data_IF_139407605127
#
_entry.id   IF_139407605127
#
_cell.length_a   1.000
_cell.length_b   1.000
_cell.length_c   1.000
_cell.angle_alpha   90.00
_cell.angle_beta   90.00
_cell.angle_gamma   90.00
#
_symmetry.space_group_name_H-M   'P 1'
#
loop_
_entity.id
_entity.type
_entity.pdbx_description
1 polymer ?
#
# COMPACT_ATOMS: atom_id res chain seq x y z
N UNK A 1 -3.56 4.02 -69.35
CA UNK A 1 -4.09 2.92 -68.87
C UNK A 1 -3.78 1.91 -68.21
N UNK A 2 -3.82 1.51 -66.42
CA UNK A 2 -3.31 0.44 -65.56
C UNK A 2 -2.90 0.91 -64.34
N UNK A 3 -4.21 1.58 -63.49
CA UNK A 3 -4.85 0.98 -62.31
C UNK A 3 -3.91 0.05 -61.10
N UNK A 4 -4.36 0.68 -60.49
CA UNK A 4 -3.87 0.87 -58.81
C UNK A 4 -4.42 -0.45 -58.48
N UNK A 5 -3.81 -1.55 -57.86
CA UNK A 5 -4.24 -2.70 -56.58
C UNK A 5 -3.34 -2.42 -55.67
N UNK A 6 -4.44 -1.94 -54.26
CA UNK A 6 -3.91 -2.33 -52.87
C UNK A 6 -4.30 -3.39 -52.38
N UNK A 7 -3.42 -4.49 -51.86
CA UNK A 7 -3.98 -5.40 -50.99
C UNK A 7 -3.74 -5.55 -49.46
N UNK A 8 -5.07 -5.04 -49.15
CA UNK A 8 -5.22 -5.40 -47.79
C UNK A 8 -5.22 -6.61 -46.93
N UNK A 9 -4.17 -7.13 -46.55
CA UNK A 9 -4.18 -8.19 -45.54
C UNK A 9 -4.67 -7.87 -44.48
N UNK A 10 -5.91 -8.72 -44.40
CA UNK A 10 -6.92 -9.05 -42.81
C UNK A 10 -6.03 -10.40 -41.80
N UNK A 11 -5.29 -10.27 -41.06
CA UNK A 11 -5.04 -10.87 -40.31
C UNK A 11 -6.23 -11.36 -39.16
N UNK A 12 -7.11 -12.66 -38.52
CA UNK A 12 -7.97 -12.74 -37.63
C UNK A 12 -6.76 -13.03 -36.77
N UNK A 13 -6.92 -11.65 -35.44
CA UNK A 13 -6.04 -12.24 -34.42
C UNK A 13 -7.49 -13.00 -33.42
N UNK A 14 -7.22 -14.82 -33.45
CA UNK A 14 -7.90 -15.62 -32.70
C UNK A 14 -7.65 -15.05 -30.94
N UNK A 15 -8.25 -14.66 -30.62
CA UNK A 15 -8.86 -14.33 -29.13
C UNK A 15 -9.37 -15.81 -28.66
N UNK A 16 -8.10 -16.07 -27.92
CA UNK A 16 -8.08 -16.91 -26.41
C UNK A 16 -8.49 -16.10 -25.64
N UNK A 17 -9.57 -16.27 -24.77
CA UNK A 17 -9.60 -15.74 -23.46
C UNK A 17 -8.36 -16.36 -22.55
N UNK A 18 -7.68 -15.56 -22.21
CA UNK A 18 -6.54 -15.19 -21.42
C UNK A 18 -7.83 -15.17 -20.05
N UNK A 19 -7.73 -16.52 -19.36
CA UNK A 19 -8.18 -16.30 -18.24
C UNK A 19 -7.05 -15.53 -17.33
N UNK A 20 -7.78 -14.22 -16.80
CA UNK A 20 -7.00 -13.02 -15.82
C UNK A 20 -7.42 -13.42 -14.94
N UNK A 21 -5.74 -14.38 -14.39
CA UNK A 21 -5.64 -14.71 -13.22
C UNK A 21 -5.32 -13.79 -11.96
N UNK A 22 -6.41 -13.13 -11.11
CA UNK A 22 -6.25 -11.91 -10.35
C UNK A 22 -4.69 -12.75 -9.47
N UNK A 23 -4.44 -11.37 -9.30
CA UNK A 23 -2.89 -11.49 -8.71
C UNK A 23 -3.36 -11.70 -7.60
N UNK A 24 -1.82 -12.73 -7.36
CA UNK A 24 -1.89 -13.25 -5.50
C UNK A 24 -1.01 -12.43 -4.65
N UNK A 25 -1.79 -12.10 -3.94
CA UNK A 25 -0.73 -11.23 -2.49
C UNK A 25 -0.33 -12.27 -1.67
N UNK A 26 0.86 -12.28 -1.43
CA UNK A 26 1.47 -12.79 -0.14
C UNK A 26 1.58 -12.67 0.78
N UNK A 27 1.33 -12.71 2.07
CA UNK A 27 1.33 -11.56 3.24
C UNK A 27 1.40 -12.04 4.30
N UNK A 28 2.87 -11.50 4.64
CA UNK A 28 3.41 -12.00 6.06
C UNK A 28 3.14 -11.04 7.34
N UNK A 29 2.51 -11.67 8.64
CA UNK A 29 2.19 -10.55 9.33
C UNK A 29 3.29 -9.97 10.46
N UNK A 30 2.66 -9.56 11.56
CA UNK A 30 3.56 -8.40 12.41
C UNK A 30 3.57 -9.17 13.69
N UNK A 31 3.89 -8.88 15.02
CA UNK A 31 4.12 -9.67 16.28
C UNK A 31 2.29 -9.66 17.13
N UNK A 32 2.93 -10.64 17.82
CA UNK A 32 1.44 -10.93 18.68
C UNK A 32 0.09 -11.23 17.77
N UNK A 33 -0.87 -10.93 18.23
CA UNK A 33 -1.97 -11.52 17.66
C UNK A 33 -2.29 -11.15 15.84
N UNK A 34 -1.51 -10.16 15.28
CA UNK A 34 -1.19 -9.74 13.94
C UNK A 34 0.06 -10.70 13.36
N UNK A 35 0.11 -11.77 14.15
CA UNK A 35 1.30 -12.91 12.98
C UNK A 35 0.77 -13.75 12.39
N UNK A 36 -0.87 -13.73 12.23
CA UNK A 36 -1.53 -14.24 11.26
C UNK A 36 -2.75 -13.22 11.07
N UNK A 37 -2.30 -13.06 9.92
CA UNK A 37 -3.80 -11.94 9.32
C UNK A 37 -5.14 -12.75 9.15
N UNK A 38 -6.06 -12.17 9.38
CA UNK A 38 -7.41 -12.30 8.27
C UNK A 38 -7.65 -12.39 7.43
N UNK A 39 -8.24 -12.28 6.51
CA UNK A 39 -8.31 -12.07 5.07
C UNK A 39 -9.73 -10.74 5.45
N UNK A 40 -10.34 -10.66 6.05
CA UNK A 40 -10.30 -8.62 5.87
C UNK A 40 -9.50 -8.35 6.96
N UNK A 41 -8.34 -8.58 7.49
CA UNK A 41 -6.51 -7.65 7.78
C UNK A 41 -6.12 -7.41 6.03
N UNK A 42 -5.88 -8.57 6.14
CA UNK A 42 -5.63 -8.05 4.03
C UNK A 42 -6.19 -7.65 3.60
N UNK A 43 -7.50 -7.92 3.36
CA UNK A 43 -8.52 -7.02 2.48
C UNK A 43 -8.52 -5.71 2.48
N UNK A 44 -8.44 -4.93 4.02
CA UNK A 44 -8.56 -3.64 4.14
C UNK A 44 -7.03 -3.06 3.91
N UNK A 45 -5.75 -3.85 4.21
CA UNK A 45 -4.78 -3.10 4.48
C UNK A 45 -4.38 -2.02 3.19
N UNK A 46 -3.76 -1.04 3.76
CA UNK A 46 -3.53 0.16 2.77
C UNK A 46 -5.00 0.62 2.11
N UNK A 47 -6.20 0.59 2.86
CA UNK A 47 -7.29 1.19 2.13
C UNK A 47 -8.02 0.06 1.01
N UNK A 48 -7.87 -0.91 0.84
CA UNK A 48 -8.05 -2.15 -0.23
C UNK A 48 -7.17 -2.49 -0.94
N UNK A 49 -5.62 -2.18 -0.98
CA UNK A 49 -4.97 -2.40 -1.72
C UNK A 49 -4.71 -3.49 -2.38
N UNK A 50 -5.01 -4.64 -1.52
CA UNK A 50 -4.90 -5.74 -1.58
C UNK A 50 -6.68 -6.62 -2.23
N UNK A 51 -7.80 -5.97 -2.01
CA UNK A 51 -9.23 -6.18 -2.24
C UNK A 51 -9.64 -6.95 -3.52
N UNK A 52 -8.99 -7.01 -4.32
CA UNK A 52 -9.31 -7.90 -5.58
C UNK A 52 -8.11 -8.74 -5.92
N UNK A 53 -7.24 -8.82 -4.70
CA UNK A 53 -6.20 -10.29 -5.27
C UNK A 53 -6.27 -11.60 -4.26
N UNK A 54 -5.96 -12.56 -4.73
CA UNK A 54 -6.03 -13.53 -4.18
C UNK A 54 -5.31 -13.48 -2.71
N UNK A 55 -5.42 -13.31 -1.76
CA UNK A 55 -4.91 -13.11 -0.27
C UNK A 55 -3.98 -14.21 0.11
N UNK A 56 -3.37 -14.64 0.86
CA UNK A 56 -2.97 -15.79 1.32
C UNK A 56 -2.11 -15.03 2.62
N UNK A 57 -1.85 -15.81 3.75
CA UNK A 57 -1.42 -15.59 4.69
C UNK A 57 -0.04 -15.97 5.10
N UNK A 58 0.93 -15.70 4.75
CA UNK A 58 2.01 -16.85 4.75
C UNK A 58 2.27 -16.86 6.65
N UNK A 59 2.68 -18.14 6.98
CA UNK A 59 2.85 -18.77 8.38
C UNK A 59 3.81 -17.88 8.92
N UNK A 60 4.08 -16.81 9.61
CA UNK A 60 4.81 -16.13 10.27
C UNK A 60 4.79 -16.31 12.10
N UNK A 61 5.93 -17.13 12.31
CA UNK A 61 5.80 -17.26 14.05
C UNK A 61 5.81 -15.76 14.85
N UNK A 62 5.86 -14.41 14.66
CA UNK A 62 5.49 -12.79 15.10
C UNK A 62 6.15 -12.96 16.52
N UNK A 63 7.19 -13.78 16.71
CA UNK A 63 7.94 -14.08 18.75
C UNK A 63 8.65 -12.73 18.66
N UNK A 64 8.38 -11.87 19.46
CA UNK A 64 9.52 -10.83 20.01
C UNK A 64 10.38 -11.18 20.67
N UNK A 65 10.44 -12.09 21.20
CA UNK A 65 11.75 -12.33 22.41
C UNK A 65 12.40 -13.74 21.62
N UNK A 66 11.86 -14.15 20.35
CA UNK A 66 12.57 -14.88 19.37
C UNK A 66 12.59 -14.39 18.06
N UNK A 67 12.78 -13.15 18.00
CA UNK A 67 12.70 -12.74 16.71
C UNK A 67 13.43 -12.93 15.60
N UNK A 68 14.82 -12.86 16.01
CA UNK A 68 15.53 -14.26 15.07
C UNK A 68 14.82 -14.99 14.49
N UNK A 69 14.39 -16.09 14.80
CA UNK A 69 13.40 -17.23 14.61
C UNK A 69 12.34 -17.26 13.76
N UNK A 70 11.66 -16.27 14.07
CA UNK A 70 10.28 -15.37 13.35
C UNK A 70 10.95 -15.46 11.83
N UNK A 71 11.71 -14.22 12.07
CA UNK A 71 12.50 -14.14 11.22
C UNK A 71 12.95 -14.72 9.88
N UNK A 72 13.80 -15.49 10.45
CA UNK A 72 14.13 -16.98 9.77
C UNK A 72 13.01 -17.70 9.27
N UNK A 73 11.85 -18.63 9.81
CA UNK A 73 11.11 -19.48 9.72
C UNK A 73 9.98 -18.64 8.33
N UNK A 74 9.45 -17.47 8.68
CA UNK A 74 8.74 -16.31 7.46
C UNK A 74 9.82 -16.37 6.52
N UNK A 75 11.18 -15.89 6.54
CA UNK A 75 11.39 -15.80 4.95
C UNK A 75 11.70 -17.30 4.62
N UNK A 76 11.60 -18.23 5.32
CA UNK A 76 11.86 -20.00 4.51
C UNK A 76 10.23 -20.19 3.80
N UNK A 77 9.11 -19.69 4.19
CA UNK A 77 8.09 -19.80 4.35
C UNK A 77 7.55 -19.21 2.98
N UNK A 78 8.18 -17.58 2.83
CA UNK A 78 7.65 -16.85 2.21
C UNK A 78 8.32 -17.15 0.58
N UNK A 79 9.42 -17.42 0.97
CA UNK A 79 10.80 -17.83 -0.16
C UNK A 79 10.14 -18.56 -1.16
N UNK A 80 9.82 -20.04 -0.39
CA UNK A 80 8.86 -21.32 -0.54
C UNK A 80 7.85 -20.91 -1.76
N UNK A 81 6.72 -19.78 -0.67
CA UNK A 81 5.10 -19.50 -1.35
C UNK A 81 5.15 -19.27 -2.79
N UNK A 82 6.56 -18.00 -3.28
CA UNK A 82 6.78 -17.62 -4.20
C UNK A 82 7.03 -18.47 -5.30
N UNK A 83 7.82 -19.63 -4.97
CA UNK A 83 7.43 -20.47 -5.92
C UNK A 83 6.39 -21.26 -6.50
N UNK A 84 5.41 -21.44 -4.94
CA UNK A 84 4.56 -22.72 -4.69
C UNK A 84 3.24 -22.08 -5.91
N UNK A 85 3.42 -20.05 -5.95
CA UNK A 85 2.51 -19.71 -6.10
C UNK A 85 2.70 -19.55 -7.79
N UNK A 86 1.59 -19.57 -8.97
CA UNK A 86 1.49 -19.79 -10.29
C UNK A 86 1.01 -17.66 -10.61
N UNK A 87 1.52 -17.33 -11.34
CA UNK A 87 1.18 -16.18 -11.83
C UNK A 87 1.39 -15.04 -10.93
N UNK A 88 1.22 -13.66 -11.87
CA UNK A 88 1.46 -12.50 -11.46
C UNK A 88 1.39 -12.24 -9.74
N UNK A 89 2.13 -12.03 -8.53
CA UNK A 89 2.45 -12.48 -7.48
C UNK A 89 3.23 -10.46 -7.30
N UNK A 90 2.45 -10.28 -5.68
CA UNK A 90 2.65 -9.32 -4.94
C UNK A 90 3.06 -9.57 -3.42
N UNK A 91 4.30 -9.86 -3.08
CA UNK A 91 4.89 -10.05 -1.56
C UNK A 91 4.40 -8.86 -0.65
N UNK A 92 4.04 -9.07 0.70
CA UNK A 92 3.81 -7.71 1.23
C UNK A 92 3.96 -8.60 2.88
N UNK A 93 3.96 -7.30 3.62
CA UNK A 93 4.11 -7.73 5.23
C UNK A 93 4.00 -6.34 5.85
N UNK A 94 3.57 -6.76 7.23
CA UNK A 94 3.68 -5.62 7.73
C UNK A 94 4.91 -5.70 9.45
N UNK A 95 4.73 -4.51 9.78
CA UNK A 95 5.47 -4.30 10.97
C UNK A 95 6.45 -4.96 11.17
N UNK A 96 6.81 -6.19 12.39
CA UNK A 96 8.00 -7.28 12.43
C UNK A 96 7.78 -8.02 11.30
N UNK A 97 6.57 -8.19 10.40
CA UNK A 97 7.39 -9.23 9.11
C UNK A 97 8.36 -8.59 8.44
N UNK A 98 8.42 -7.45 8.34
CA UNK A 98 8.89 -6.56 7.37
C UNK A 98 10.25 -6.61 6.70
N UNK A 99 11.58 -7.99 8.36
CA UNK A 99 12.38 -7.95 7.63
C UNK A 99 12.01 -9.46 6.80
N UNK A 100 11.16 -10.04 7.29
CA UNK A 100 10.89 -11.33 5.96
C UNK A 100 11.12 -11.00 4.13
N UNK A 101 10.36 -9.99 4.19
CA UNK A 101 10.51 -9.13 2.63
C UNK A 101 11.48 -8.91 2.13
N UNK A 102 12.29 -8.12 2.91
CA UNK A 102 13.82 -7.87 3.01
C UNK A 102 14.78 -8.92 2.58
N UNK A 103 14.62 -10.27 3.39
CA UNK A 103 15.38 -11.21 3.11
C UNK A 103 15.32 -11.84 1.75
N UNK A 104 13.96 -12.29 1.52
CA UNK A 104 13.73 -12.61 0.59
C UNK A 104 13.82 -11.93 -1.42
N UNK A 105 13.55 -11.15 -1.13
CA UNK A 105 14.36 -9.72 -2.01
C UNK A 105 15.53 -10.54 -2.51
N UNK A 106 16.56 -10.04 -1.07
CA UNK A 106 18.05 -10.74 -1.16
C UNK A 106 18.48 -11.87 -1.32
N UNK A 107 17.73 -12.91 -1.86
CA UNK A 107 17.76 -14.47 -1.71
C UNK A 107 17.57 -14.26 -3.24
N UNK A 108 16.24 -13.72 -3.41
CA UNK A 108 16.40 -13.71 -4.79
C UNK A 108 17.02 -12.71 -6.29
N UNK A 109 17.66 -12.04 -5.76
CA UNK A 109 18.97 -11.67 -6.47
C UNK A 109 19.77 -12.57 -6.16
N UNK A 110 20.12 -13.14 -5.86
CA UNK A 110 21.06 -14.46 -6.10
C UNK A 110 20.56 -15.53 -6.14
N UNK A 111 19.44 -16.04 -6.83
CA UNK A 111 18.77 -16.89 -7.39
C UNK A 111 19.08 -17.12 -8.87
N UNK A 112 19.63 -18.20 -9.38
CA UNK A 112 20.08 -18.66 -10.68
C UNK A 112 18.62 -18.60 -11.54
N UNK A 113 17.36 -18.74 -10.87
CA UNK A 113 16.24 -18.66 -11.67
C UNK A 113 14.92 -17.75 -10.62
N UNK A 114 15.12 -16.70 -10.94
CA UNK A 114 14.02 -16.00 -9.79
C UNK A 114 12.72 -15.52 -11.03
N UNK A 115 11.57 -15.51 -10.31
CA UNK A 115 10.28 -14.59 -10.96
C UNK A 115 11.00 -13.85 -11.84
N UNK A 116 10.70 -13.44 -13.23
CA UNK A 116 10.50 -12.31 -13.60
C UNK A 116 10.12 -10.79 -13.03
N UNK A 117 10.77 -9.45 -13.57
CA UNK A 117 10.47 -8.45 -12.62
C UNK A 117 8.94 -8.11 -13.05
N UNK A 118 8.92 -8.72 -14.02
CA UNK A 118 7.42 -8.03 -14.45
C UNK A 118 5.97 -9.35 -13.73
N UNK A 119 6.42 -10.32 -12.92
CA UNK A 119 5.83 -11.49 -12.20
C UNK A 119 5.39 -11.20 -10.69
N UNK A 120 6.29 -10.43 -10.01
CA UNK A 120 6.30 -9.68 -8.62
C UNK A 120 6.84 -8.67 -8.54
N UNK A 121 5.83 -8.15 -7.96
CA UNK A 121 6.37 -7.03 -6.74
C UNK A 121 6.27 -6.87 -5.49
N UNK A 122 6.42 -5.82 -4.72
CA UNK A 122 6.52 -5.98 -3.12
C UNK A 122 5.95 -4.60 -2.15
N UNK A 123 5.19 -4.97 -1.34
CA UNK A 123 4.69 -3.84 -0.57
C UNK A 123 4.94 -3.96 0.90
N UNK A 124 5.47 -3.07 1.68
CA UNK A 124 5.69 -3.42 3.49
C UNK A 124 5.12 -1.69 4.21
N UNK A 125 4.47 -2.11 4.53
CA UNK A 125 3.70 -1.24 5.85
C UNK A 125 4.49 -1.41 6.93
N UNK A 126 4.86 -0.34 7.89
CA UNK A 126 4.81 0.10 9.03
C UNK A 126 6.15 -0.82 9.18
N UNK A 127 7.33 -1.17 8.88
CA UNK A 127 8.48 -1.72 8.44
C UNK A 127 9.33 -0.94 9.48
N UNK A 128 9.88 -2.16 10.53
CA UNK A 128 10.40 -1.72 11.80
C UNK A 128 11.84 -0.48 11.72
N UNK A 129 12.09 0.48 11.86
CA UNK A 129 13.47 1.21 11.93
C UNK A 129 14.66 0.64 12.54
N UNK A 130 15.86 0.96 12.32
CA UNK A 130 16.65 0.86 12.73
C UNK A 130 17.00 0.16 14.30
N UNK A 131 16.30 1.30 15.01
CA UNK A 131 16.88 0.80 16.38
C UNK A 131 15.82 -0.35 17.03
N UNK A 132 15.23 -0.61 16.20
CA UNK A 132 14.13 -1.98 17.13
C UNK A 132 14.50 -3.28 16.39
N UNK A 133 15.83 -3.14 15.63
CA UNK A 133 17.08 -4.59 15.01
C UNK A 133 18.02 -4.48 16.75
N UNK A 134 18.10 -3.61 17.55
CA UNK A 134 19.00 -3.78 18.49
C UNK A 134 18.73 -5.07 19.31
N UNK A 135 19.64 -5.62 19.52
CA UNK A 135 19.10 -6.84 20.61
C UNK A 135 18.31 -7.85 20.53
N UNK A 136 18.09 -7.88 19.08
CA UNK A 136 16.88 -9.10 18.75
C UNK A 136 17.47 -10.35 17.83
N UNK A 137 18.99 -10.13 17.53
CA UNK A 137 19.92 -11.16 17.12
C UNK A 137 19.11 -11.07 15.55
N UNK A 138 18.62 -10.09 14.86
CA UNK A 138 18.33 -10.03 13.36
C UNK A 138 18.88 -8.65 12.92
N UNK A 139 20.00 -8.05 12.01
CA UNK A 139 21.06 -7.64 11.58
C UNK A 139 20.11 -6.86 10.61
N UNK A 140 20.28 -5.01 10.98
CA UNK A 140 19.77 -3.98 10.27
C UNK A 140 20.06 -4.16 9.18
N UNK A 141 19.66 -4.43 7.31
CA UNK A 141 20.37 -3.86 6.86
C UNK A 141 18.87 -3.12 5.81
N UNK A 142 19.92 -1.89 4.72
CA UNK A 142 19.00 -1.29 4.15
C UNK A 142 18.62 -1.87 2.91
N UNK A 143 17.31 -1.07 2.87
CA UNK A 143 16.43 -1.50 1.35
C UNK A 143 17.46 -2.51 0.42
N UNK A 144 17.03 -3.61 0.03
CA UNK A 144 17.96 -4.05 -0.74
C UNK A 144 17.49 -3.41 -2.37
N UNK A 145 18.74 -3.83 -2.95
CA UNK A 145 18.44 -3.82 -4.44
C UNK A 145 18.25 -4.48 -4.77
N UNK A 146 16.83 -4.57 -5.74
CA UNK A 146 16.54 -5.63 -6.36
C UNK A 146 15.30 -5.56 -8.02
N UNK A 147 15.12 -6.61 -9.02
CA UNK A 147 14.42 -5.54 -10.07
C UNK A 147 13.29 -5.14 -9.60
N UNK A 148 12.57 -6.06 -8.70
CA UNK A 148 11.18 -5.73 -8.38
C UNK A 148 10.74 -4.52 -7.94
N UNK A 149 9.95 -4.13 -7.84
CA UNK A 149 9.03 -2.55 -7.40
C UNK A 149 8.49 -2.77 -5.92
N UNK A 150 9.28 -2.17 -5.10
CA UNK A 150 9.09 -2.03 -3.83
C UNK A 150 7.77 -0.57 -3.24
N UNK A 151 6.60 -1.34 -2.90
CA UNK A 151 5.95 -0.04 -1.79
C UNK A 151 6.61 0.09 -0.50
N UNK A 152 7.22 1.25 0.14
CA UNK A 152 7.25 1.25 1.40
C UNK A 152 6.47 1.84 1.65
N UNK A 153 5.28 1.91 2.85
CA UNK A 153 4.56 2.85 3.33
C UNK A 153 4.80 2.72 4.98
N UNK A 154 4.27 3.96 5.89
CA UNK A 154 4.45 4.27 7.09
C UNK A 154 3.70 5.52 7.31
N UNK A 155 3.12 5.54 8.65
CA UNK A 155 2.71 6.41 8.87
C UNK A 155 3.58 7.98 9.41
N UNK A 156 3.85 8.90 9.58
CA UNK A 156 4.14 9.99 9.89
C UNK A 156 4.77 10.12 11.36
N UNK A 157 5.48 9.79 12.23
CA UNK A 157 6.01 10.17 13.36
C UNK A 157 5.31 8.52 13.94
N UNK A 158 5.66 7.87 13.05
CA UNK A 158 5.07 6.30 14.11
C UNK A 158 6.35 5.77 14.37
N UNK A 159 6.11 5.43 15.77
CA UNK A 159 7.53 5.43 16.71
C UNK A 159 8.09 3.79 16.51
N UNK A 160 7.46 3.21 15.69
CA UNK A 160 7.80 1.94 15.27
C UNK A 160 8.95 1.70 13.92
N UNK A 161 8.07 2.47 12.68
CA UNK A 161 8.39 2.83 11.32
C UNK A 161 9.42 3.90 10.66
N UNK A 162 9.12 4.71 11.79
CA UNK A 162 9.54 6.07 11.96
C UNK A 162 10.18 6.95 12.57
N UNK A 163 11.13 5.80 13.60
CA UNK A 163 11.95 6.51 14.43
C UNK A 163 12.66 7.84 14.08
N UNK A 164 12.56 9.03 14.83
CA UNK A 164 13.66 9.92 14.39
C UNK A 164 15.01 9.68 14.37
N UNK A 165 16.11 10.32 13.71
CA UNK A 165 16.59 10.08 13.07
C UNK A 165 18.37 10.48 14.23
N UNK A 166 17.69 11.86 14.76
CA UNK A 166 18.19 12.82 15.94
C UNK A 166 17.72 12.16 17.44
N UNK A 167 18.60 11.10 18.05
CA UNK A 167 18.17 10.63 19.43
C UNK A 167 17.82 11.51 20.46
N UNK A 168 18.65 12.54 20.33
CA UNK A 168 18.87 13.49 21.22
C UNK A 168 17.40 14.62 21.70
N UNK A 169 16.84 14.56 20.51
CA UNK A 169 15.45 15.51 20.30
C UNK A 169 14.24 14.93 21.01
N UNK A 170 14.20 14.96 22.48
CA UNK A 170 13.13 14.54 23.36
C UNK A 170 12.14 14.76 22.65
N UNK A 171 11.46 16.18 22.61
CA UNK A 171 10.40 16.28 22.00
C UNK A 171 9.66 15.39 20.61
N UNK A 172 10.73 14.83 19.77
CA UNK A 172 10.62 14.10 18.46
C UNK A 172 9.92 12.57 19.10
N UNK A 173 11.23 12.18 20.45
CA UNK A 173 11.33 10.70 20.93
C UNK A 173 9.63 10.74 21.59
N UNK A 174 9.30 11.72 22.64
CA UNK A 174 8.12 11.31 22.98
C UNK A 174 6.68 11.47 22.12
N UNK A 175 7.03 12.43 20.85
CA UNK A 175 6.08 11.79 19.88
C UNK A 175 5.94 11.46 19.12
N UNK A 176 7.44 10.33 19.07
CA UNK A 176 7.44 9.03 17.98
C UNK A 176 6.74 7.93 18.87
N UNK A 177 6.91 7.84 20.24
CA UNK A 177 6.63 7.04 21.47
C UNK A 177 4.64 6.94 21.34
N UNK A 178 4.73 8.02 21.48
CA UNK A 178 2.76 8.17 21.17
C UNK A 178 2.50 8.20 19.47
N UNK A 179 3.05 8.52 19.05
CA UNK A 179 2.66 7.47 16.90
C UNK A 179 2.67 6.13 17.21
N UNK A 180 3.85 5.77 17.50
CA UNK A 180 3.59 4.33 17.85
C UNK A 180 2.64 3.44 18.21
N UNK A 181 1.51 4.36 19.86
CA UNK A 181 0.62 3.55 19.94
C UNK A 181 -0.82 4.02 19.21
N UNK A 182 -0.64 5.35 18.31
CA UNK A 182 -1.77 6.10 17.61
C UNK A 182 -1.89 5.59 16.37
N UNK A 183 -0.74 5.39 15.65
CA UNK A 183 -0.95 5.10 14.20
C UNK A 183 -0.37 4.01 13.78
N UNK A 184 0.51 3.18 14.46
CA UNK A 184 1.43 1.92 13.84
C UNK A 184 0.28 0.62 12.80
N UNK A 185 -0.18 0.44 14.28
CA UNK A 185 -1.56 -0.29 13.46
C UNK A 185 -2.93 0.07 12.56
N UNK A 186 -3.29 1.38 13.54
CA UNK A 186 -4.35 1.93 12.77
C UNK A 186 -4.16 2.87 11.20
N UNK A 187 -3.04 3.01 11.48
CA UNK A 187 -2.45 3.42 9.72
C UNK A 187 -2.26 2.45 8.91
N UNK A 188 -2.26 1.10 9.20
CA UNK A 188 -2.53 -0.33 8.55
C UNK A 188 -3.36 0.14 7.56
N UNK A 189 -4.70 0.67 7.96
CA UNK A 189 -5.68 0.51 6.96
C UNK A 189 -5.98 1.88 6.76
N UNK A 190 -5.28 2.95 6.55
CA UNK A 190 -5.28 3.99 5.54
C UNK A 190 -5.49 3.97 4.35
N UNK A 191 -6.35 4.53 3.46
CA UNK A 191 -6.20 4.49 1.80
C UNK A 191 -5.14 5.21 1.36
N UNK A 192 -4.10 4.56 1.09
CA UNK A 192 -2.56 5.27 0.28
C UNK A 192 -2.71 6.29 -1.42
N UNK A 193 -4.28 5.73 -1.58
CA UNK A 193 -4.60 6.75 -2.74
C UNK A 193 -4.83 8.16 -2.24
N UNK A 194 -5.37 8.14 -0.84
CA UNK A 194 -5.90 9.79 -0.41
C UNK A 194 -4.21 10.52 -0.10
N UNK A 195 -3.09 10.09 -0.02
CA UNK A 195 -1.60 10.17 0.38
C UNK A 195 -1.48 11.56 -0.60
N UNK A 196 -1.28 12.58 0.01
CA UNK A 196 -0.74 13.56 -1.26
C UNK A 196 0.55 13.71 -1.79
N UNK A 197 0.62 13.74 -2.96
CA UNK A 197 1.80 13.73 -4.10
C UNK A 197 3.32 13.93 -3.29
N UNK A 198 2.90 14.89 -2.83
CA UNK A 198 4.47 15.68 -2.19
C UNK A 198 4.67 14.71 -0.36
N UNK A 199 4.16 14.07 -0.07
CA UNK A 199 4.27 12.77 0.50
C UNK A 199 4.71 11.46 0.48
N UNK A 200 4.47 11.18 -1.41
CA UNK A 200 5.28 10.17 -1.83
C UNK A 200 6.33 10.53 -2.62
N UNK A 201 7.32 9.47 -2.38
CA UNK A 201 8.52 9.73 -3.44
C UNK A 201 9.16 8.54 -3.77
N UNK A 202 9.26 8.49 -5.20
CA UNK A 202 9.75 7.40 -6.53
C UNK A 202 11.58 7.73 -6.36
N UNK A 203 12.20 6.58 -6.23
CA UNK A 203 13.36 6.72 -6.48
C UNK A 203 13.65 6.23 -7.61
N UNK A 204 14.62 6.89 -8.34
CA UNK A 204 15.33 6.34 -9.66
C UNK A 204 15.67 4.71 -9.65
N UNK A 205 15.74 3.99 -10.64
CA UNK A 205 15.97 3.07 -10.66
C UNK A 205 16.98 2.29 -10.09
N UNK A 206 17.14 1.58 -9.68
CA UNK A 206 18.48 1.12 -8.56
C UNK A 206 19.31 0.05 -9.77
N UNK A 207 20.38 -0.59 -9.08
CA UNK A 207 21.45 -0.67 -9.56
C UNK A 207 20.60 -2.61 -10.36
N UNK A 208 19.74 -3.19 -10.29
CA UNK A 208 18.78 -4.01 -10.81
C UNK A 208 17.81 -3.49 -11.46
N UNK A 209 17.43 -2.12 -12.03
CA UNK A 209 16.68 -1.59 -12.46
C UNK A 209 14.82 -1.62 -11.60
N UNK A 210 14.56 -2.12 -10.40
CA UNK A 210 13.94 -2.08 -9.46
C UNK A 210 13.66 -0.66 -9.00
N UNK A 211 12.07 0.04 -8.86
CA UNK A 211 12.61 1.32 -8.26
C UNK A 211 11.53 0.93 -6.71
N UNK A 212 11.78 2.23 -5.85
CA UNK A 212 10.68 2.20 -4.91
C UNK A 212 10.21 3.17 -4.19
N UNK A 213 8.68 2.83 -4.35
CA UNK A 213 7.96 3.88 -3.76
C UNK A 213 7.77 4.02 -2.54
N UNK A 214 8.02 5.35 -2.15
CA UNK A 214 8.18 5.21 -0.56
C UNK A 214 6.64 6.52 -0.57
N UNK A 215 5.62 6.00 1.01
CA UNK A 215 4.57 6.52 0.99
C UNK A 215 4.59 6.75 2.19
N UNK A 216 4.42 8.33 2.67
CA UNK A 216 4.64 8.90 4.23
C UNK A 216 2.97 9.53 4.42
N UNK A 217 2.34 8.37 5.42
CA UNK A 217 0.42 8.86 5.44
C UNK A 217 1.09 10.58 6.39
N UNK A 218 0.84 11.14 6.30
CA UNK A 218 0.84 12.25 7.02
C UNK A 218 0.04 12.63 8.34
N UNK A 219 0.67 13.56 9.00
CA UNK A 219 -0.71 13.43 10.53
C UNK A 219 -0.95 14.99 10.73
N UNK A 220 -2.50 14.82 10.73
CA UNK A 220 -3.09 16.08 10.87
C UNK A 220 -2.77 17.21 11.84
N UNK A 221 -2.13 16.20 13.24
CA UNK A 221 -1.30 16.82 14.25
C UNK A 221 -0.64 16.20 14.93
N UNK A 222 0.43 16.31 15.54
CA UNK A 222 1.17 15.59 16.18
C UNK A 222 0.98 15.02 17.10
N UNK A 223 1.29 13.49 17.03
CA UNK A 223 0.76 12.38 17.48
C UNK A 223 1.00 12.60 19.13
N UNK A 224 1.67 13.59 19.73
CA UNK A 224 1.69 13.84 21.35
C UNK A 224 0.23 14.63 21.54
N UNK A 225 0.17 15.32 20.29
CA UNK A 225 -0.93 16.67 20.89
C UNK A 225 -2.39 15.55 20.60
N UNK A 226 -2.82 14.46 19.60
CA UNK A 226 -3.59 14.28 19.31
C UNK A 226 -4.80 13.26 20.30
N UNK A 227 -4.14 13.26 21.73
CA UNK A 227 -5.02 12.91 23.21
C UNK A 227 -5.78 14.32 23.25
N UNK A 228 -5.35 15.57 23.15
CA UNK A 228 -5.96 16.83 24.20
C UNK A 228 -7.13 17.01 23.06
N UNK A 229 -6.73 16.85 21.61
CA UNK A 229 -7.91 17.12 20.86
C UNK A 229 -8.84 15.67 20.95
N UNK A 230 -8.56 14.74 21.01
CA UNK A 230 -9.72 13.44 21.48
C UNK A 230 -10.30 13.69 22.80
N UNK A 231 -10.14 14.50 23.73
CA UNK A 231 -10.58 15.11 24.99
C UNK A 231 -11.39 16.53 24.61
N UNK A 232 -11.44 17.17 23.39
CA UNK A 232 -12.06 18.00 23.25
C UNK A 232 -11.55 19.57 23.47
N UNK A 233 -10.17 18.94 22.86
CA UNK A 233 -9.62 20.53 23.29
C UNK A 233 -9.87 21.02 21.70
N UNK A 234 -10.16 22.69 21.86
CA UNK A 234 -9.98 23.49 20.97
C UNK A 234 -9.16 23.25 19.56
N UNK A 235 -9.57 23.12 18.80
CA UNK A 235 -9.05 22.35 17.33
C UNK A 235 -8.12 23.50 17.01
N UNK A 236 -8.21 24.39 16.87
CA UNK A 236 -7.75 26.14 16.36
C UNK A 236 -6.37 26.05 17.36
N UNK A 237 -6.77 25.87 18.85
CA UNK A 237 -5.30 26.05 19.49
C UNK A 237 -4.42 24.73 19.57
N UNK A 238 -5.21 23.89 19.17
CA UNK A 238 -3.72 22.64 19.06
C UNK A 238 -3.56 22.76 17.57
N UNK A 239 -4.17 23.10 16.48
CA UNK A 239 -3.52 23.39 14.90
C UNK A 239 -1.90 24.57 15.52
N UNK A 240 -2.50 25.69 16.18
CA UNK A 240 -1.12 26.80 16.41
C UNK A 240 0.30 26.23 17.61
N UNK A 241 -0.28 25.27 18.29
CA UNK A 241 0.39 24.21 18.98
C UNK A 241 1.29 23.56 18.16
N UNK A 242 0.40 22.66 17.26
CA UNK A 242 1.19 21.82 16.50
C UNK A 242 2.08 22.82 15.23
N UNK A 243 1.85 24.20 14.98
CA UNK A 243 2.29 25.30 14.18
C UNK A 243 3.56 25.20 14.86
N UNK A 244 4.04 24.98 16.32
CA UNK A 244 5.00 25.52 16.78
C UNK A 244 5.95 24.94 17.06
N UNK A 245 5.35 23.56 17.52
CA UNK A 245 6.09 22.71 18.12
C UNK A 245 6.85 21.63 16.55
N UNK A 246 6.04 21.85 15.68
CA UNK A 246 6.23 20.35 14.42
C UNK A 246 7.62 20.47 13.75
N UNK A 247 7.85 22.06 13.74
CA UNK A 247 9.44 22.24 13.33
C UNK A 247 10.65 21.79 14.40
N UNK A 248 10.01 21.85 15.37
CA UNK A 248 11.05 21.13 16.45
C UNK A 248 11.51 19.85 16.48
N UNK A 249 10.39 19.12 16.77
CA UNK A 249 9.97 17.43 15.90
C UNK A 249 10.70 17.37 14.76
N UNK A 250 10.01 18.20 13.93
CA UNK A 250 10.55 17.57 12.22
C UNK A 250 12.46 17.78 11.74
N UNK A 251 12.82 19.07 12.98
CA UNK A 251 14.45 18.43 12.96
C UNK A 251 14.87 17.43 13.44
N UNK A 252 14.65 16.47 14.07
CA UNK A 252 14.72 15.47 14.79
C UNK A 252 14.91 14.06 13.25
N UNK A 253 14.42 14.36 11.85
CA UNK A 253 13.70 13.40 10.95
C UNK A 253 14.62 13.72 9.48
N UNK A 254 15.14 13.01 9.14
CA UNK A 254 15.97 13.30 7.44
C UNK A 254 14.83 12.61 7.07
N UNK A 255 13.67 13.64 6.17
CA UNK A 255 12.78 13.29 5.09
C UNK A 255 13.55 13.35 3.76
N UNK A 256 13.98 12.56 3.10
CA UNK A 256 14.20 12.70 1.79
C UNK A 256 13.48 13.37 0.70
N UNK A 257 13.46 14.73 1.01
CA UNK A 257 12.85 15.43 0.08
C UNK A 257 13.54 15.76 -1.12
N UNK A 258 12.88 15.22 -2.63
CA UNK A 258 13.76 14.84 -3.96
C UNK A 258 12.55 15.48 -4.32
N UNK A 259 12.79 17.31 -4.79
CA UNK A 259 12.33 18.15 -6.07
C UNK A 259 11.64 17.17 -6.87
N UNK A 260 10.33 17.34 -6.31
CA UNK A 260 8.82 17.78 -7.80
C UNK A 260 9.80 17.83 -9.02
N UNK A 261 9.70 16.39 -9.92
CA UNK A 261 10.18 16.08 -11.33
C UNK A 261 9.06 16.94 -12.11
N UNK A 262 9.41 17.91 -12.62
CA UNK A 262 9.03 19.30 -13.13
C UNK A 262 7.59 18.75 -14.24
N UNK A 263 6.00 18.78 -13.47
CA UNK A 263 5.60 18.42 -14.61
C UNK A 263 5.13 19.66 -15.76
N UNK A 264 5.59 20.60 -15.26
CA UNK A 264 5.85 22.02 -16.29
C UNK A 264 6.11 22.02 -17.45
N UNK A 265 6.36 21.04 -17.93
CA UNK A 265 6.95 20.96 -19.72
C UNK A 265 5.41 20.47 -20.19
N UNK A 266 4.10 20.37 -19.91
CA UNK A 266 3.37 20.70 -20.39
C UNK A 266 1.45 21.58 -19.89
N UNK A 267 1.87 22.73 -19.62
CA UNK A 267 0.80 23.50 -19.36
C UNK A 267 1.57 24.83 -19.39
N UNK A 268 2.48 25.57 -20.21
CA UNK A 268 2.89 26.85 -20.12
C UNK A 268 1.28 27.19 -20.88
N UNK A 269 0.54 28.03 -20.35
CA UNK A 269 -0.36 28.95 -21.09
C UNK A 269 -1.47 29.04 -19.76
N UNK A 270 -1.70 30.10 -19.38
CA UNK A 270 -3.03 30.19 -18.33
C UNK A 270 -3.18 29.84 -17.07
N UNK A 271 -2.66 30.37 -15.70
CA UNK A 271 -3.12 30.53 -14.82
C UNK A 271 -1.87 31.32 -14.03
N UNK A 272 -2.01 32.88 -13.88
CA UNK A 272 -1.19 33.65 -13.45
C UNK A 272 -2.32 34.50 -12.58
N UNK A 273 -3.69 33.47 -12.16
CA UNK A 273 -4.29 34.48 -11.41
C UNK A 273 -5.22 33.55 -9.72
N UNK A 274 -4.27 32.55 -9.30
CA UNK A 274 -4.85 31.83 -8.09
C UNK A 274 -3.78 31.92 -6.82
N UNK A 275 -2.71 32.91 -6.63
CA UNK A 275 -1.43 32.73 -5.64
C UNK A 275 -2.57 33.76 -4.39
N UNK A 276 -3.57 33.42 -3.71
CA UNK A 276 -3.92 33.59 -2.70
C UNK A 276 -4.23 32.13 -1.71
N UNK A 277 -4.26 31.17 -1.94
CA UNK A 277 -5.10 30.06 -0.73
C UNK A 277 -4.03 29.08 -0.69
N UNK A 278 -2.76 29.38 0.01
CA UNK A 278 -2.05 28.65 0.27
C UNK A 278 -1.53 28.65 1.59
N UNK A 279 -2.92 27.95 2.45
CA UNK A 279 -3.00 27.26 3.80
C UNK A 279 -4.13 26.96 4.17
N UNK A 280 -4.75 26.68 3.55
CA UNK A 280 -6.11 25.01 3.97
C UNK A 280 -5.34 24.75 5.46
N UNK A 281 -5.77 24.54 6.63
CA UNK A 281 -5.38 24.07 7.52
C UNK A 281 -5.42 22.35 7.00
N UNK A 282 -4.13 21.78 7.38
CA UNK A 282 -4.43 20.13 6.96
C UNK A 282 -5.19 19.46 7.63
N UNK A 283 -6.22 19.62 8.61
CA UNK A 283 -6.86 19.22 9.07
C UNK A 283 -8.29 19.02 8.40
N UNK A 284 -8.44 20.35 7.40
CA UNK A 284 -9.69 20.13 7.08
C UNK A 284 -9.76 18.95 5.36
N UNK A 285 -8.46 19.30 4.76
CA UNK A 285 -7.97 18.28 3.98
C UNK A 285 -8.21 16.86 4.51
N UNK A 286 -7.69 16.77 5.71
CA UNK A 286 -7.73 15.76 6.27
C UNK A 286 -8.87 14.91 6.89
N UNK A 287 -10.34 15.75 7.00
CA UNK A 287 -11.72 15.51 7.44
C UNK A 287 -12.20 15.27 6.06
N UNK A 288 -12.47 15.92 5.11
CA UNK A 288 -13.02 15.56 4.04
C UNK A 288 -12.44 14.61 3.60
N UNK A 289 -11.34 14.38 3.64
CA UNK A 289 -10.84 12.64 2.45
C UNK A 289 -10.98 11.54 4.06
N UNK A 290 -11.57 11.80 4.91
CA UNK A 290 -11.72 10.80 5.74
C UNK A 290 -13.13 10.59 5.92
N UNK A 291 -14.12 11.74 5.45
CA UNK A 291 -15.31 11.18 5.30
C UNK A 291 -15.99 10.79 3.93
N UNK A 292 -14.52 11.32 3.06
CA UNK A 292 -15.05 10.65 1.68
C UNK A 292 -14.34 8.59 1.22
N UNK A 293 -13.49 8.44 2.38
CA UNK A 293 -12.80 6.98 2.66
C UNK A 293 -14.04 6.12 3.12
N UNK A 294 -14.77 6.78 4.29
CA UNK A 294 -15.94 6.42 4.46
C UNK A 294 -17.07 6.02 4.11
N UNK A 295 -17.46 6.89 3.37
CA UNK A 295 -18.67 6.86 2.34
C UNK A 295 -18.32 5.41 1.46
N UNK A 296 -17.45 5.60 0.94
CA UNK A 296 -16.60 4.59 -0.41
C UNK A 296 -16.93 3.26 0.43
N UNK A 297 -16.25 3.22 1.68
CA UNK A 297 -16.11 2.00 2.79
C UNK A 297 -17.92 1.49 2.76
N UNK A 298 -18.37 2.52 3.25
CA UNK A 298 -19.60 2.33 3.57
C UNK A 298 -20.92 1.65 1.65
N UNK A 299 -20.45 2.15 0.58
CA UNK A 299 -20.78 2.56 -0.45
C UNK A 299 -20.38 1.08 -1.18
N UNK A 300 -19.16 0.49 -0.93
CA UNK A 300 -18.64 -0.95 -1.33
C UNK A 300 -19.15 -1.96 -0.85
N UNK A 301 -19.06 -1.82 0.84
CA UNK A 301 -20.19 -2.59 1.73
C UNK A 301 -21.46 -3.08 1.69
N UNK A 302 -22.49 -2.18 0.97
CA UNK A 302 -23.95 -1.76 0.20
C UNK A 302 -23.85 -2.69 -0.81
N UNK A 303 -22.62 -2.11 -1.43
CA UNK A 303 -23.02 -3.10 -3.02
C UNK A 303 -22.81 -4.50 -2.93
N UNK A 304 -21.85 -5.25 -1.60
CA UNK A 304 -21.69 -6.20 -1.38
C UNK A 304 -23.24 -7.12 -1.07
N UNK A 305 -23.99 -6.47 -0.63
CA UNK A 305 -25.21 -7.23 0.17
C UNK A 305 -26.55 -7.15 -0.70
N UNK A 306 -26.71 -5.59 -1.42
CA UNK A 306 -27.45 -6.13 -2.68
C UNK A 306 -26.75 -5.51 -4.23
N UNK A 307 -26.70 -7.05 -4.80
CA UNK A 307 -25.74 -6.51 -6.06
C UNK A 307 -27.18 -6.46 -7.08
N UNK A 308 -26.87 -5.04 -7.69
CA UNK A 308 -27.79 -4.55 -8.20
C UNK A 308 -28.06 -5.53 -9.86
N UNK A 309 -29.31 -6.14 -9.55
CA UNK A 309 -30.14 -6.94 -10.46
C UNK A 309 -29.56 -6.87 -11.95
N UNK A 310 -29.48 -6.96 -13.29
CA UNK A 310 -29.63 -6.04 -14.34
C UNK A 310 -31.05 -6.13 -14.77
N UNK A 311 -31.99 -5.20 -14.86
CA UNK A 311 -33.32 -4.87 -15.29
C UNK A 311 -33.50 -5.54 -16.48
N UNK A 312 -34.23 -6.70 -16.42
CA UNK A 312 -34.43 -7.69 -17.46
C UNK A 312 -35.26 -7.22 -18.57
N UNK A 313 -35.18 -6.14 -19.47
CA UNK A 313 -36.04 -5.78 -20.70
C UNK A 313 -36.83 -7.10 -21.35
N UNK A 314 -38.15 -6.29 -20.85
CA UNK A 314 -39.52 -7.12 -21.19
C UNK A 314 -39.42 -7.02 -23.00
N UNK A 315 -39.59 -7.69 -23.91
CA UNK A 315 -40.03 -7.78 -25.03
C UNK A 315 -40.24 -8.91 -25.79
N UNK A 316 -42.06 -8.81 -25.87
CA UNK A 316 -43.16 -9.77 -26.29
C UNK A 316 -42.67 -11.00 -27.09
N UNK A 317 -43.80 -12.25 -27.04
CA UNK A 317 -43.12 -13.24 -27.93
C UNK A 317 -43.62 -13.31 -29.33
N UNK A 318 -43.02 -13.82 -30.44
CA UNK A 318 -43.33 -14.41 -31.40
C UNK A 318 -43.90 -15.74 -31.38
N UNK A 319 -44.83 -16.14 -31.71
CA UNK A 319 -45.48 -17.21 -31.82
C UNK A 319 -45.16 -17.91 -33.35
N UNK A 320 -44.44 -19.28 -33.01
CA UNK A 320 -44.12 -20.24 -34.23
C UNK A 320 -44.41 -22.03 -33.76
N UNK A 321 -45.26 -22.81 -33.82
CA UNK A 321 -45.20 -24.08 -33.64
C UNK A 321 -44.04 -25.22 -33.88
N UNK A 322 -43.90 -26.35 -33.96
CA UNK A 322 -44.55 -27.55 -33.34
C UNK A 322 -43.28 -28.56 -33.00
N UNK A 323 -43.64 -29.43 -32.25
CA UNK A 323 -44.07 -30.98 -32.50
C UNK A 323 -43.46 -31.91 -31.43
N UNK A 324 -43.68 -32.45 -30.55
CA UNK A 324 -43.88 -33.81 -30.27
C UNK A 324 -42.60 -34.15 -29.94
N UNK A 325 -41.98 -35.24 -29.11
CA UNK A 325 -42.86 -36.68 -28.48
C UNK A 325 -42.51 -36.94 -26.94
N UNK A 326 -42.56 -37.98 -26.48
CA UNK A 326 -42.13 -39.05 -25.92
C UNK A 326 -40.80 -38.88 -24.39
N UNK A 327 -41.77 -39.24 -23.26
CA UNK A 327 -40.57 -40.54 -22.54
C UNK A 327 -39.81 -40.30 -22.04
N UNK A 328 -38.78 -40.85 -20.90
CA UNK A 328 -39.49 -41.49 -19.62
C UNK A 328 -38.32 -42.01 -19.17
N UNK A 329 -38.43 -42.22 -17.73
CA UNK A 329 -37.35 -42.58 -16.72
C UNK A 329 -36.11 -41.71 -16.24
#
# INVERSE_FOLDING_TARGET
MKRLVILLALSLLAISPATAHAATALLVGGAGKYHVLTDEDMATAMGGYFADYTRVNVAFPGQVNRFKYSVDVGTANLYAAVYDTAGPTTIGSVSAGSPVIYNVLRMLDQDPNPPAPTELDAAVYGGISPRWYRGTGVKYQPLPETPYNLKVVKAEYDGIADWPDNPFNGLAAVNAVMGAFLLHVPMAYYDISQVPADHITVSEPNSRGGVTTSILIPTPVLPLLQPMLQKGADPDRIAQLDAKLRPIVDRAYKRNQTTTVDATAATKTTEATEASDRQEPRRIRWQDRKADAAERRTARQANRWHPQRPTASTAPRSAGADTADAAAS
#
